data_IF_636095321878
#
_entry.id   IF_636095321878
#
_cell.length_a   1.000
_cell.length_b   1.000
_cell.length_c   1.000
_cell.angle_alpha   90.00
_cell.angle_beta   90.00
_cell.angle_gamma   90.00
#
_symmetry.space_group_name_H-M   'P 1'
#
loop_
_entity.id
_entity.type
_entity.pdbx_description
1 polymer ?
#
# COMPACT_ATOMS: atom_id res chain seq x y z
N UNK A 1 0.09 35.09 9.92
CA UNK A 1 -0.57 33.38 9.70
C UNK A 1 0.64 32.73 10.15
N UNK A 2 -0.05 31.41 10.82
CA UNK A 2 0.79 30.43 10.92
C UNK A 2 0.83 28.95 10.00
N UNK A 3 1.50 28.96 9.11
CA UNK A 3 1.51 28.00 7.49
C UNK A 3 2.03 27.07 8.74
N UNK A 4 0.98 26.11 9.40
CA UNK A 4 1.27 24.96 9.79
C UNK A 4 1.95 24.08 8.23
N UNK A 5 2.95 23.95 7.67
CA UNK A 5 3.46 22.97 7.03
C UNK A 5 3.58 21.74 8.01
N UNK A 6 2.70 20.53 7.82
CA UNK A 6 2.74 19.45 8.04
C UNK A 6 3.39 18.61 7.20
N UNK A 7 4.61 18.68 7.53
CA UNK A 7 5.66 18.04 6.50
C UNK A 7 5.51 17.20 7.05
N UNK A 8 4.61 16.17 6.84
CA UNK A 8 4.59 14.69 7.19
C UNK A 8 5.76 13.55 6.72
N UNK A 9 6.65 13.45 8.05
CA UNK A 9 7.56 12.81 7.55
C UNK A 9 7.51 11.60 6.77
N UNK A 10 8.23 12.05 5.57
CA UNK A 10 8.59 10.83 4.82
C UNK A 10 9.55 9.75 5.18
N UNK A 11 9.42 9.22 6.12
CA UNK A 11 10.19 8.55 6.91
C UNK A 11 10.24 7.36 5.13
N UNK A 12 11.06 7.45 4.55
CA UNK A 12 11.37 6.50 3.73
C UNK A 12 12.07 5.16 4.55
N UNK A 13 11.38 3.67 4.24
CA UNK A 13 11.68 2.96 4.84
C UNK A 13 13.36 2.68 4.47
N UNK A 14 13.87 1.53 5.27
CA UNK A 14 14.95 0.79 5.01
C UNK A 14 14.75 -0.25 4.16
N UNK A 15 15.59 -1.16 3.45
CA UNK A 15 15.51 -2.09 3.12
C UNK A 15 15.26 -3.04 4.01
N UNK A 16 15.80 -3.18 5.04
CA UNK A 16 15.11 -4.70 6.02
C UNK A 16 13.39 -3.66 6.94
N UNK A 17 13.06 -2.66 6.83
CA UNK A 17 11.60 -2.38 6.84
C UNK A 17 10.58 -2.82 5.86
N UNK A 18 10.88 -2.76 5.16
CA UNK A 18 10.53 -3.07 3.53
C UNK A 18 10.90 -4.26 3.27
N UNK A 19 11.60 -5.70 3.73
CA UNK A 19 11.24 -6.73 3.99
C UNK A 19 10.59 -7.32 5.22
N UNK A 20 10.66 -6.73 5.74
CA UNK A 20 9.43 -7.26 7.30
C UNK A 20 7.91 -6.84 6.08
N UNK A 21 7.49 -5.24 6.01
CA UNK A 21 6.54 -5.80 5.12
C UNK A 21 6.17 -6.40 4.46
N UNK A 22 7.00 -7.21 3.08
CA UNK A 22 6.76 -8.37 2.53
C UNK A 22 6.69 -9.44 2.90
N UNK A 23 7.39 -9.79 4.23
CA UNK A 23 6.99 -10.93 5.70
C UNK A 23 5.33 -10.86 5.94
N UNK A 24 4.94 -9.93 6.39
CA UNK A 24 3.38 -9.13 6.57
C UNK A 24 2.64 -9.26 5.77
N UNK A 25 2.89 -9.18 4.29
CA UNK A 25 2.22 -9.80 2.91
C UNK A 25 1.49 -11.05 2.56
N UNK A 26 2.88 -11.77 3.05
CA UNK A 26 2.97 -12.85 2.11
C UNK A 26 2.42 -13.93 3.39
N UNK A 27 1.82 -13.29 4.28
CA UNK A 27 1.52 -13.74 5.85
C UNK A 27 -0.01 -13.61 6.04
N UNK A 28 -0.43 -12.56 5.24
CA UNK A 28 -2.20 -12.16 5.49
C UNK A 28 -2.96 -13.23 4.37
N UNK A 29 -3.86 -14.04 4.86
CA UNK A 29 -4.64 -15.22 4.27
C UNK A 29 -5.69 -13.93 3.48
N UNK A 30 -6.17 -12.26 3.62
CA UNK A 30 -6.77 -11.74 2.78
C UNK A 30 -6.01 -11.34 1.90
N UNK A 31 -4.71 -11.04 1.84
CA UNK A 31 -3.99 -10.78 1.23
C UNK A 31 -3.93 -11.68 -0.17
N UNK A 32 -3.29 -12.81 0.25
CA UNK A 32 -2.84 -14.20 -0.17
C UNK A 32 -4.46 -14.34 -1.20
N UNK A 33 -5.57 -14.35 -0.60
CA UNK A 33 -6.73 -14.89 -1.16
C UNK A 33 -7.15 -13.27 -2.39
N UNK A 34 -6.60 -12.48 -2.51
CA UNK A 34 -6.84 -11.12 -3.27
C UNK A 34 -5.74 -11.96 -4.78
N UNK A 35 -4.78 -11.59 -4.25
CA UNK A 35 -3.21 -12.34 -5.22
C UNK A 35 -4.06 -13.43 -6.02
N UNK A 36 -4.22 -14.48 -5.25
CA UNK A 36 -4.95 -15.65 -6.19
C UNK A 36 -6.20 -15.50 -6.93
N UNK A 37 -6.74 -14.38 -6.37
CA UNK A 37 -8.08 -14.07 -7.06
C UNK A 37 -7.64 -13.19 -8.52
N UNK A 38 -6.87 -12.25 -8.02
CA UNK A 38 -6.50 -11.73 -9.47
C UNK A 38 -5.67 -12.56 -10.27
N UNK A 39 -4.70 -13.79 -10.17
CA UNK A 39 -4.00 -14.54 -11.00
C UNK A 39 -5.56 -14.64 -12.05
N UNK A 40 -6.63 -15.74 -11.41
CA UNK A 40 -7.57 -16.34 -12.22
C UNK A 40 -7.78 -15.14 -13.38
N UNK A 41 -7.70 -14.06 -13.45
CA UNK A 41 -7.94 -13.01 -14.49
C UNK A 41 -6.71 -13.18 -15.12
N UNK A 42 -5.85 -13.77 -15.35
CA UNK A 42 -4.35 -13.71 -16.11
C UNK A 42 -3.96 -12.22 -15.54
N UNK A 43 -3.83 -11.68 -15.01
CA UNK A 43 -2.79 -10.31 -14.36
C UNK A 43 -2.20 -10.53 -13.65
N UNK A 44 -1.01 -10.28 -13.66
CA UNK A 44 -0.29 -10.65 -12.65
C UNK A 44 0.02 -9.83 -11.30
N UNK A 45 -0.28 -10.39 -10.12
CA UNK A 45 -1.10 -9.76 -8.84
C UNK A 45 -0.72 -9.03 -8.33
N UNK A 46 0.88 -9.13 -8.47
CA UNK A 46 1.91 -8.22 -7.99
C UNK A 46 1.78 -6.67 -8.64
N UNK A 47 1.57 -6.74 -9.92
CA UNK A 47 1.64 -5.13 -10.82
C UNK A 47 -0.21 -4.57 -10.09
N UNK A 48 -0.68 -5.57 -9.48
CA UNK A 48 -2.55 -4.67 -8.58
C UNK A 48 -2.17 -4.40 -7.55
N UNK A 49 -1.20 -5.48 -6.99
CA UNK A 49 -0.37 -5.02 -5.09
C UNK A 49 0.17 -3.48 -5.47
N UNK A 50 1.39 -3.81 -6.18
CA UNK A 50 2.07 -2.58 -6.61
C UNK A 50 1.04 -1.19 -6.74
N UNK A 51 -0.04 -1.04 -7.18
CA UNK A 51 -0.65 0.15 -7.54
C UNK A 51 -1.92 0.24 -6.47
N UNK A 52 -1.70 -0.68 -5.52
CA UNK A 52 -2.75 0.09 -4.81
C UNK A 52 -2.29 1.09 -3.75
N UNK A 53 -3.03 2.31 -2.85
CA UNK A 53 -2.73 2.92 -2.49
C UNK A 53 -2.17 2.69 -0.74
N UNK A 54 -1.38 3.66 -0.32
CA UNK A 54 -0.56 3.25 0.67
C UNK A 54 -1.68 4.33 1.81
N UNK A 55 -2.56 4.14 3.36
CA UNK A 55 -3.16 4.88 3.59
C UNK A 55 -1.73 6.11 4.46
N UNK A 56 -2.02 7.39 4.60
CA UNK A 56 -1.10 7.90 5.40
C UNK A 56 -1.17 7.87 6.59
N UNK A 57 -2.40 7.39 7.44
CA UNK A 57 -2.32 7.50 8.62
C UNK A 57 -2.07 6.09 9.22
N UNK A 58 -1.77 4.57 8.85
CA UNK A 58 -1.37 4.08 9.52
C UNK A 58 -0.49 2.90 8.15
N UNK A 59 -0.33 3.36 7.31
CA UNK A 59 1.15 3.41 6.21
C UNK A 59 0.42 1.77 5.77
N UNK A 60 -0.66 1.05 6.22
CA UNK A 60 -1.01 -0.27 5.54
C UNK A 60 -1.71 0.07 4.13
N UNK A 61 -1.87 -0.73 3.13
CA UNK A 61 -2.36 -0.90 1.57
C UNK A 61 -3.80 -0.70 2.18
N UNK A 62 -4.61 0.51 1.08
CA UNK A 62 -5.84 0.26 0.97
C UNK A 62 -6.50 0.02 -0.34
N UNK A 63 -7.63 0.16 -0.73
CA UNK A 63 -7.97 0.07 -1.87
C UNK A 63 -8.54 1.02 -2.73
N UNK A 64 -8.54 1.54 -3.89
CA UNK A 64 -8.82 2.05 -4.90
C UNK A 64 -10.57 2.89 -4.63
N UNK A 65 -10.85 3.28 -4.10
CA UNK A 65 -12.78 3.92 -3.73
C UNK A 65 -12.96 5.23 -4.51
N UNK A 66 -14.38 5.38 -4.85
CA UNK A 66 -14.31 6.15 -6.10
C UNK A 66 -13.77 7.84 -6.00
N UNK A 67 -13.08 8.06 -6.76
CA UNK A 67 -11.88 9.28 -7.03
C UNK A 67 -10.98 9.00 -5.63
N UNK A 68 -10.89 8.18 -4.83
CA UNK A 68 -9.30 8.30 -3.84
C UNK A 68 -8.85 6.88 -3.59
N UNK A 69 -8.91 6.57 -2.26
CA UNK A 69 -8.63 5.25 -1.64
C UNK A 69 -9.27 4.61 -0.09
N UNK A 70 -9.82 3.79 0.40
CA UNK A 70 -10.33 3.40 1.20
C UNK A 70 -9.32 2.61 1.99
N UNK A 71 -8.62 2.76 3.56
CA UNK A 71 -8.05 1.62 4.10
C UNK A 71 -9.20 0.80 5.22
N UNK A 72 -8.48 -0.63 4.65
CA UNK A 72 -9.20 -1.57 5.52
C UNK A 72 -9.11 -1.42 6.81
N UNK A 73 -8.11 -0.90 7.14
CA UNK A 73 -7.50 -1.47 8.30
C UNK A 73 -7.75 -0.47 9.67
N UNK A 74 -7.90 0.98 9.08
CA UNK A 74 -7.97 1.89 9.81
C UNK A 74 -9.70 2.83 9.48
N UNK A 75 -9.46 2.27 8.63
CA UNK A 75 -11.46 3.09 7.88
C UNK A 75 -11.18 4.50 7.19
N UNK A 76 -9.77 4.90 6.95
CA UNK A 76 -9.32 6.35 6.48
C UNK A 76 -10.18 6.13 5.15
N UNK A 77 -10.77 6.98 4.84
CA UNK A 77 -11.16 7.63 3.23
C UNK A 77 -10.48 9.05 2.88
N UNK A 78 -9.85 9.04 1.29
CA UNK A 78 -9.05 9.96 1.04
C UNK A 78 -8.47 9.97 -0.53
N UNK A 79 -7.25 11.01 -0.62
CA UNK A 79 -7.21 11.12 -1.67
C UNK A 79 -5.69 9.96 -1.78
N UNK A 80 -5.65 9.65 -3.10
CA UNK A 80 -4.40 8.19 -3.61
C UNK A 80 -2.75 9.61 -3.65
N UNK A 81 -2.27 9.66 -2.05
CA UNK A 81 -1.16 10.08 -2.08
C UNK A 81 0.05 9.19 -2.65
N UNK A 82 -0.06 8.43 -2.14
CA UNK A 82 0.88 7.15 -2.54
C UNK A 82 0.61 5.63 -2.80
N UNK A 83 1.39 5.07 -3.85
CA UNK A 83 1.45 3.61 -4.08
C UNK A 83 2.21 2.70 -3.12
N UNK A 84 1.73 1.75 -3.19
CA UNK A 84 2.86 0.70 -2.82
C UNK A 84 4.10 0.41 -3.24
N UNK A 85 4.13 0.58 -4.54
CA UNK A 85 5.08 0.33 -5.62
C UNK A 85 6.29 1.76 -4.69
N UNK A 86 5.69 2.53 -4.62
CA UNK A 86 6.32 3.80 -4.70
C UNK A 86 6.70 3.97 -3.03
N UNK A 87 6.23 3.33 -2.49
CA UNK A 87 6.54 3.08 -0.45
C UNK A 87 7.24 2.19 -0.46
N UNK A 88 7.22 1.36 -1.07
CA UNK A 88 8.51 0.08 -0.75
C UNK A 88 9.18 -0.46 -1.99
N UNK A 89 10.14 0.84 -2.24
CA UNK A 89 10.83 0.71 -3.78
C UNK A 89 11.63 -0.42 -4.35
N UNK A 90 12.16 -1.07 -3.19
CA UNK A 90 12.65 -2.86 -3.40
C UNK A 90 11.93 -3.66 -3.31
N UNK A 91 10.69 -3.84 -3.34
CA UNK A 91 9.87 -5.19 -2.63
C UNK A 91 9.88 -5.98 -4.49
N UNK A 92 8.62 -7.20 -3.75
CA UNK A 92 8.30 -8.04 -4.97
C UNK A 92 8.20 -8.15 -6.00
N UNK A 93 7.61 -7.05 -6.38
CA UNK A 93 6.48 -6.90 -7.64
C UNK A 93 7.33 -6.42 -8.57
N UNK A 94 8.87 -6.65 -8.63
CA UNK A 94 10.02 -6.63 -9.87
C UNK A 94 10.05 -8.70 -10.13
#
# INVERSE_FOLDING_TARGET
MLINSNTHMSHEMSAQEETMWMHFFTRNGMFTDFVENQRKWGENPFSRVGAQPICPKCEKPGFHHHGGMVCVSCGHTGAVELKTREYLKDGWWK
#
